data_IF_060803381805
#
_entry.id   IF_060803381805
#
_cell.length_a   1.000
_cell.length_b   1.000
_cell.length_c   1.000
_cell.angle_alpha   90.00
_cell.angle_beta   90.00
_cell.angle_gamma   90.00
#
_symmetry.space_group_name_H-M   'P 1'
#
loop_
_entity.id
_entity.type
_entity.pdbx_description
1 polymer ?
#
# COMPACT_ATOMS: atom_id res chain seq x y z
N UNK A 1 5.36 -39.21 -19.05
CA UNK A 1 4.58 -37.90 -19.07
C UNK A 1 4.21 -37.46 -18.18
N UNK A 2 5.09 -36.47 -17.70
CA UNK A 2 4.31 -35.45 -16.22
C UNK A 2 4.13 -34.03 -16.00
N UNK A 3 4.72 -33.95 -17.61
CA UNK A 3 5.26 -32.16 -18.10
C UNK A 3 3.75 -31.55 -17.86
N UNK A 4 2.62 -31.98 -18.17
CA UNK A 4 1.33 -31.12 -18.71
C UNK A 4 1.11 -30.85 -17.27
N UNK A 5 1.08 -31.62 -16.30
CA UNK A 5 0.31 -31.24 -15.10
C UNK A 5 1.22 -30.25 -13.91
N UNK A 6 2.56 -29.86 -14.45
CA UNK A 6 3.56 -29.42 -13.46
C UNK A 6 3.91 -27.95 -14.33
N UNK A 7 3.52 -28.29 -15.53
CA UNK A 7 3.71 -26.59 -16.82
C UNK A 7 2.44 -25.92 -16.19
N UNK A 8 0.92 -26.37 -16.40
CA UNK A 8 -0.06 -26.19 -16.59
C UNK A 8 -0.46 -25.39 -15.04
N UNK A 9 0.43 -26.26 -13.50
CA UNK A 9 0.24 -25.69 -12.17
C UNK A 9 1.25 -24.22 -12.23
N UNK A 10 2.48 -24.33 -12.99
CA UNK A 10 3.31 -23.11 -12.90
C UNK A 10 2.75 -22.24 -13.36
N UNK A 11 2.13 -22.42 -14.89
CA UNK A 11 1.43 -21.26 -15.67
C UNK A 11 0.33 -20.46 -14.87
N UNK A 12 -0.52 -21.52 -14.42
CA UNK A 12 -1.82 -21.09 -13.63
C UNK A 12 -0.78 -19.80 -12.05
N UNK A 13 0.06 -20.47 -11.53
CA UNK A 13 1.03 -19.43 -10.32
C UNK A 13 1.37 -18.21 -11.24
N UNK A 14 1.88 -18.55 -12.18
CA UNK A 14 2.16 -17.47 -12.67
C UNK A 14 1.54 -16.09 -13.30
N UNK A 15 0.30 -16.67 -13.28
CA UNK A 15 -1.10 -15.63 -13.84
C UNK A 15 -1.41 -15.43 -12.97
N UNK A 16 -1.42 -15.90 -11.25
CA UNK A 16 -1.85 -15.34 -10.55
C UNK A 16 -1.08 -13.99 -9.81
N UNK A 17 0.28 -14.55 -10.12
CA UNK A 17 1.39 -12.87 -9.15
C UNK A 17 1.22 -12.18 -10.78
N UNK A 18 1.08 -12.42 -11.59
CA UNK A 18 0.93 -11.24 -12.79
C UNK A 18 -0.30 -9.98 -12.44
N UNK A 19 -1.60 -10.40 -11.52
CA UNK A 19 -2.86 -10.30 -11.35
C UNK A 19 -1.84 -9.33 -9.92
N UNK A 20 -1.80 -10.03 -9.11
CA UNK A 20 -1.25 -9.31 -7.95
C UNK A 20 -0.23 -8.37 -8.14
N UNK A 21 0.83 -8.36 -9.62
CA UNK A 21 1.60 -7.26 -9.81
C UNK A 21 1.09 -6.51 -10.03
N UNK A 22 -0.05 -6.07 -11.07
CA UNK A 22 -0.67 -5.19 -11.58
C UNK A 22 -1.74 -4.77 -10.98
N UNK A 23 -2.11 -4.93 -10.24
CA UNK A 23 -2.92 -4.19 -9.03
C UNK A 23 -1.63 -3.51 -8.24
N UNK A 24 -0.75 -4.01 -7.64
CA UNK A 24 0.21 -3.51 -7.62
C UNK A 24 1.00 -2.36 -7.87
N UNK A 25 0.76 -1.97 -9.00
CA UNK A 25 1.69 -0.86 -10.00
C UNK A 25 0.16 0.05 -10.40
N UNK A 26 -1.37 -0.34 -10.00
CA UNK A 26 -2.36 0.87 -10.54
C UNK A 26 -2.21 1.35 -8.61
N UNK A 27 -1.95 0.15 -8.05
CA UNK A 27 -2.33 1.41 -6.24
C UNK A 27 -0.74 2.48 -5.84
N UNK A 28 0.24 1.77 -6.83
CA UNK A 28 1.25 2.64 -6.66
C UNK A 28 0.97 3.77 -7.62
N UNK A 29 0.93 3.59 -8.99
CA UNK A 29 0.05 4.82 -9.81
C UNK A 29 -0.71 5.55 -8.58
N UNK A 30 -1.63 5.45 -7.96
CA UNK A 30 -2.83 6.20 -7.38
C UNK A 30 -1.81 6.92 -6.22
N UNK A 31 -1.31 6.06 -5.30
CA UNK A 31 0.03 6.59 -4.95
C UNK A 31 1.02 7.54 -5.01
N UNK A 32 1.14 8.06 -6.36
CA UNK A 32 2.35 8.49 -7.00
C UNK A 32 1.47 10.00 -7.14
N UNK A 33 0.16 9.82 -7.68
CA UNK A 33 -0.93 11.01 -7.27
C UNK A 33 -0.99 11.88 -6.19
N UNK A 34 -1.20 10.98 -5.09
CA UNK A 34 -1.23 11.77 -3.52
C UNK A 34 0.51 12.01 -3.48
N UNK A 35 1.50 12.08 -3.98
CA UNK A 35 3.13 13.40 -3.91
C UNK A 35 2.85 14.10 -4.21
N UNK A 36 1.82 13.98 -5.82
CA UNK A 36 2.15 15.46 -6.56
C UNK A 36 1.05 16.37 -5.94
N UNK A 37 -0.22 16.11 -5.25
CA UNK A 37 -0.75 16.60 -4.15
C UNK A 37 -0.03 17.84 -3.37
N UNK A 38 -0.03 19.39 -3.36
CA UNK A 38 0.65 19.95 -2.18
C UNK A 38 -0.50 19.56 -1.15
N UNK A 39 0.03 18.84 -0.62
CA UNK A 39 -1.25 18.34 0.96
C UNK A 39 -0.51 19.03 1.97
N UNK A 40 -1.65 19.84 3.17
CA UNK A 40 -1.11 20.46 3.85
C UNK A 40 0.05 19.58 5.04
N UNK A 41 0.91 20.05 5.30
CA UNK A 41 1.66 19.01 6.08
C UNK A 41 1.53 19.30 7.69
N UNK A 42 0.37 18.69 7.72
CA UNK A 42 0.36 18.73 9.59
C UNK A 42 1.15 18.56 10.27
N UNK A 43 1.80 17.03 10.08
CA UNK A 43 2.97 17.07 11.05
C UNK A 43 3.65 18.11 11.55
N UNK A 44 4.21 18.97 9.97
CA UNK A 44 4.94 20.24 10.32
C UNK A 44 4.54 21.24 11.16
N UNK A 45 3.10 21.63 11.06
CA UNK A 45 2.19 22.75 11.87
C UNK A 45 2.25 22.08 13.58
N UNK A 46 2.02 20.64 13.91
CA UNK A 46 2.37 20.22 14.82
C UNK A 46 3.23 20.07 15.67
N UNK A 47 4.49 19.97 15.30
CA UNK A 47 5.61 20.31 15.62
C UNK A 47 5.44 21.85 15.79
N UNK A 48 5.61 22.98 14.52
CA UNK A 48 5.82 24.47 15.33
C UNK A 48 4.61 25.00 15.96
N UNK A 49 3.89 24.46 16.94
CA UNK A 49 2.95 24.80 17.83
C UNK A 49 3.43 25.42 18.90
N UNK A 50 3.75 26.64 19.44
CA UNK A 50 4.34 27.09 20.55
C UNK A 50 3.87 26.00 21.95
N UNK A 51 4.49 26.09 23.15
CA UNK A 51 4.20 25.77 24.43
C UNK A 51 3.28 26.35 25.06
N UNK A 52 1.96 25.78 24.90
CA UNK A 52 0.92 26.46 25.70
C UNK A 52 -0.30 26.23 24.85
N UNK A 53 -0.42 25.79 23.85
CA UNK A 53 -1.18 25.42 23.06
C UNK A 53 -2.63 24.10 23.61
N UNK A 54 -3.71 24.94 23.12
CA UNK A 54 -4.50 23.84 23.97
C UNK A 54 -4.65 22.41 23.00
N UNK A 55 -4.86 21.42 23.47
CA UNK A 55 -4.59 19.68 23.87
C UNK A 55 -5.45 19.13 22.75
N UNK A 56 -6.80 20.14 22.94
CA UNK A 56 -8.09 19.87 22.01
C UNK A 56 -7.99 20.32 20.15
N UNK A 57 -7.40 21.33 20.60
CA UNK A 57 -6.60 22.33 18.77
C UNK A 57 -5.85 20.83 18.26
N UNK A 58 -4.66 20.22 19.19
CA UNK A 58 -3.92 19.37 18.15
C UNK A 58 -4.41 18.01 18.12
N UNK A 59 -5.41 17.97 18.57
CA UNK A 59 -6.52 16.56 18.37
C UNK A 59 -7.15 16.53 17.27
N UNK A 60 -7.60 17.97 17.46
CA UNK A 60 -8.12 18.55 15.87
C UNK A 60 -7.80 18.37 14.62
N UNK A 61 -6.25 19.55 14.81
CA UNK A 61 -5.61 18.79 13.67
C UNK A 61 -4.94 17.20 12.98
N UNK A 62 -4.68 16.69 13.92
CA UNK A 62 -4.61 15.05 13.74
C UNK A 62 -5.79 14.63 13.51
N UNK A 63 -6.86 14.87 14.02
CA UNK A 63 -8.23 14.05 13.07
C UNK A 63 -8.35 14.36 11.65
N UNK A 64 -8.15 16.08 11.46
CA UNK A 64 -8.08 16.18 10.01
C UNK A 64 -7.46 16.11 9.47
N UNK A 65 -6.14 15.48 9.34
CA UNK A 65 -4.70 14.65 9.14
C UNK A 65 -5.37 13.36 8.65
N UNK A 66 -6.21 12.70 9.56
CA UNK A 66 -6.72 11.25 9.38
C UNK A 66 -7.79 11.51 8.31
N UNK A 67 -8.78 12.28 8.59
CA UNK A 67 -9.62 13.06 7.57
C UNK A 67 -9.21 12.73 6.28
N UNK A 68 -8.62 13.60 5.74
CA UNK A 68 -8.03 14.50 4.89
C UNK A 68 -7.14 13.08 3.96
N UNK A 69 -6.58 12.63 4.53
CA UNK A 69 -5.43 11.15 4.17
C UNK A 69 -5.82 10.11 4.61
N UNK A 70 -6.94 9.78 4.67
CA UNK A 70 -7.89 8.46 5.18
C UNK A 70 -7.45 7.48 4.12
N UNK A 71 -8.01 7.83 2.79
CA UNK A 71 -7.70 7.45 1.03
C UNK A 71 -6.32 7.02 0.93
N UNK A 72 -4.88 7.93 1.56
CA UNK A 72 -3.83 7.39 1.36
C UNK A 72 -2.70 6.71 2.10
N UNK A 73 -3.80 6.33 3.51
CA UNK A 73 -3.24 5.71 4.14
C UNK A 73 -4.16 4.03 4.19
N UNK A 74 -5.55 3.61 3.36
CA UNK A 74 -5.55 2.45 2.62
C UNK A 74 -5.27 2.42 1.97
N UNK A 75 -4.88 3.07 0.89
CA UNK A 75 -3.69 2.46 -0.26
C UNK A 75 -2.46 2.16 -0.06
N UNK A 76 -2.14 2.76 1.20
CA UNK A 76 -1.03 2.79 1.34
C UNK A 76 -0.81 0.81 2.45
N UNK A 77 -1.99 0.70 3.04
CA UNK A 77 -2.00 -0.29 3.56
C UNK A 77 -2.51 -1.49 2.60
N UNK A 78 -3.42 -1.17 1.39
CA UNK A 78 -3.11 -2.42 0.51
C UNK A 78 -1.90 -2.47 -0.48
N UNK A 79 -0.97 -1.45 -0.39
CA UNK A 79 0.07 -2.17 -1.35
C UNK A 79 0.89 -2.48 -0.25
N UNK A 80 1.07 -3.06 1.08
CA UNK A 80 1.69 -3.40 1.59
C UNK A 80 0.99 -4.69 1.81
N UNK A 81 -0.33 -5.28 1.93
CA UNK A 81 -0.96 -6.30 1.76
C UNK A 81 -0.86 -7.11 0.53
N UNK A 82 -0.41 -5.94 -0.54
CA UNK A 82 -0.35 -7.13 -2.03
C UNK A 82 1.08 -7.29 -2.10
N UNK A 83 2.25 -6.40 -1.38
CA UNK A 83 3.53 -6.92 -0.92
C UNK A 83 3.47 -8.18 -0.40
N UNK A 84 3.08 -8.50 0.61
CA UNK A 84 2.64 -9.87 1.17
C UNK A 84 2.40 -10.39 0.45
N UNK A 85 1.02 -10.77 -0.18
CA UNK A 85 0.55 -11.63 -1.08
C UNK A 85 1.81 -11.87 -2.01
N UNK A 86 2.06 -11.35 -2.63
CA UNK A 86 3.71 -11.49 -4.12
C UNK A 86 4.55 -12.61 -3.03
N UNK A 87 4.78 -12.10 -2.31
CA UNK A 87 5.65 -12.98 -1.91
C UNK A 87 5.61 -14.28 -1.00
N UNK A 88 4.35 -14.14 -0.43
CA UNK A 88 4.13 -15.44 -0.58
C UNK A 88 3.57 -16.45 -1.55
N UNK A 89 2.99 -15.92 -2.67
CA UNK A 89 2.63 -16.41 -4.06
C UNK A 89 4.26 -16.74 -4.91
N UNK A 90 5.12 -16.15 -4.91
CA UNK A 90 6.69 -16.28 -5.15
C UNK A 90 7.32 -17.32 -4.11
N UNK A 91 7.24 -17.55 -3.02
CA UNK A 91 7.36 -18.53 -1.98
C UNK A 91 6.83 -19.97 -2.38
N UNK A 92 5.50 -20.15 -2.74
CA UNK A 92 4.56 -21.31 -3.50
C UNK A 92 5.30 -21.81 -4.48
N UNK A 93 5.71 -20.45 -5.84
CA UNK A 93 6.07 -20.92 -6.99
C UNK A 93 7.36 -21.59 -6.98
N UNK A 94 8.46 -20.97 -5.73
CA UNK A 94 9.78 -22.00 -5.37
C UNK A 94 9.50 -22.72 -5.11
N UNK A 95 8.41 -23.41 -4.20
CA UNK A 95 8.24 -24.76 -4.18
C UNK A 95 8.10 -25.87 -4.78
N UNK A 96 7.54 -25.18 -6.12
CA UNK A 96 6.97 -25.87 -7.22
C UNK A 96 8.09 -26.03 -8.39
N UNK A 97 9.02 -25.39 -8.13
CA UNK A 97 10.10 -25.56 -9.35
C UNK A 97 11.38 -26.61 -8.82
#
# INVERSE_FOLDING_TARGET
MVTDIRDYRKHCQLKRLNVLVKELLEVRQYLKYFGDLNLPNYQAMIVNVPEGVDVNFLKSLHQRQQSDYFYFFELKEREDSLKEAINRASDELDKIL
#
